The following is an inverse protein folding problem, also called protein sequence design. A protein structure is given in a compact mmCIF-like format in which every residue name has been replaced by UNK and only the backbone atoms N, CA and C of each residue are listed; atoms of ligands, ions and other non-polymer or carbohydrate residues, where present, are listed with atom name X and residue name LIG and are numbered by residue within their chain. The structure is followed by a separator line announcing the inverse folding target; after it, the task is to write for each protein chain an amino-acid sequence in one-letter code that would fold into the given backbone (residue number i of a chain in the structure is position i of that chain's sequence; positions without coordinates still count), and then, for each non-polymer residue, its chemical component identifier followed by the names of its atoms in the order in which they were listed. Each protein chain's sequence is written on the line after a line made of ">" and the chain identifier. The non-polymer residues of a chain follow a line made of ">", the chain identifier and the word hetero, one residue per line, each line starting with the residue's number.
data_IF_678313079613
#
_entry.id   IF_678313079613
#
_cell.length_a   1.000
_cell.length_b   1.000
_cell.length_c   1.000
_cell.angle_alpha   90.00
_cell.angle_beta   90.00
_cell.angle_gamma   90.00
#
_symmetry.space_group_name_H-M   'P 1'
#
loop_
_entity.id
_entity.type
_entity.pdbx_description
1 polymer ?
#
# COMPACT_ATOMS: atom_id res chain seq x y z
N UNK A 1 -6.64 16.75 1.30
CA UNK A 1 -6.63 16.78 0.33
C UNK A 1 -5.68 16.03 -0.10
N UNK A 2 -5.23 14.86 -0.34
CA UNK A 2 -4.61 13.92 -0.97
C UNK A 2 -3.43 14.66 -2.44
N UNK A 3 -3.58 16.20 -2.34
CA UNK A 3 -2.87 16.07 -3.72
C UNK A 3 -1.37 16.54 -2.97
N UNK A 4 -0.80 15.50 -3.00
CA UNK A 4 0.80 15.10 -3.57
C UNK A 4 0.81 15.18 -5.02
N UNK A 5 0.19 16.08 -5.95
CA UNK A 5 0.50 16.36 -7.29
C UNK A 5 2.41 17.07 -6.81
N UNK A 6 3.40 16.05 -7.84
CA UNK A 6 4.66 16.98 -8.19
C UNK A 6 4.20 17.18 -9.31
N UNK A 7 4.39 18.24 -9.76
CA UNK A 7 4.94 18.98 -10.71
C UNK A 7 5.98 18.19 -11.69
N UNK A 8 5.44 17.04 -12.10
CA UNK A 8 6.57 16.49 -12.84
C UNK A 8 7.67 17.14 -13.68
N UNK A 9 6.98 17.77 -14.66
CA UNK A 9 7.68 18.72 -16.15
C UNK A 9 8.82 19.60 -14.73
N UNK A 10 8.31 20.44 -13.99
CA UNK A 10 9.41 21.62 -12.86
C UNK A 10 10.14 20.24 -12.81
N UNK A 11 10.21 19.13 -12.11
CA UNK A 11 11.33 17.98 -11.34
C UNK A 11 12.37 17.54 -12.59
N UNK A 12 11.67 17.07 -13.49
CA UNK A 12 11.95 16.67 -14.69
C UNK A 12 13.42 17.85 -15.42
N UNK A 13 12.67 19.08 -15.74
CA UNK A 13 13.30 19.99 -15.37
C UNK A 13 14.62 20.52 -14.81
N UNK A 14 14.18 20.19 -13.96
CA UNK A 14 15.35 20.54 -12.58
C UNK A 14 16.84 19.70 -12.51
N UNK A 15 16.02 18.15 -12.66
CA UNK A 15 16.95 17.02 -12.83
C UNK A 15 18.12 17.39 -14.06
N UNK A 16 17.74 17.69 -15.05
CA UNK A 16 18.09 17.63 -16.64
C UNK A 16 19.45 18.90 -16.33
N UNK A 17 18.75 20.00 -15.87
CA UNK A 17 19.42 21.09 -15.18
C UNK A 17 20.23 20.56 -14.75
N UNK A 18 20.71 20.50 -13.18
CA UNK A 18 21.90 19.80 -12.59
C UNK A 18 22.51 18.89 -12.74
N UNK A 19 22.50 17.67 -13.96
CA UNK A 19 23.24 16.89 -15.11
C UNK A 19 24.12 17.99 -16.10
N UNK A 20 23.41 19.20 -16.65
CA UNK A 20 24.10 19.45 -17.61
C UNK A 20 24.78 20.40 -16.98
N UNK A 21 24.69 21.56 -15.80
CA UNK A 21 25.55 22.02 -15.47
C UNK A 21 26.73 21.37 -14.32
N UNK A 22 26.78 20.07 -13.86
CA UNK A 22 27.27 19.49 -13.29
C UNK A 22 28.74 18.73 -14.51
N UNK A 23 27.70 17.98 -15.64
CA UNK A 23 28.79 18.10 -16.97
C UNK A 23 29.51 18.75 -17.32
N UNK A 24 28.91 20.70 -17.53
CA UNK A 24 29.61 21.44 -18.16
C UNK A 24 30.66 21.95 -17.47
N UNK A 25 30.95 21.98 -16.11
CA UNK A 25 31.67 22.60 -14.75
C UNK A 25 32.94 21.78 -14.69
N UNK A 26 32.73 20.47 -15.13
CA UNK A 26 33.59 19.43 -14.96
C UNK A 26 34.16 18.69 -16.51
N UNK A 27 33.63 19.50 -17.60
CA UNK A 27 34.45 19.48 -18.96
C UNK A 27 33.63 18.19 -19.63
N UNK A 28 32.98 17.00 -19.16
CA UNK A 28 32.60 15.69 -19.49
C UNK A 28 31.17 15.79 -20.44
N UNK A 29 31.31 14.87 -21.42
CA UNK A 29 30.15 14.86 -21.92
C UNK A 29 28.77 14.18 -21.38
N UNK A 30 27.44 15.04 -21.67
CA UNK A 30 25.95 14.36 -21.30
C UNK A 30 25.92 13.31 -21.16
N UNK A 31 25.44 12.48 -20.19
CA UNK A 31 25.02 11.59 -20.41
C UNK A 31 23.69 11.17 -20.81
N UNK A 32 23.65 10.00 -21.91
CA UNK A 32 22.14 9.27 -21.95
C UNK A 32 21.35 8.90 -20.83
N UNK A 33 20.19 9.44 -20.51
CA UNK A 33 19.25 9.04 -19.39
C UNK A 33 18.05 8.03 -19.99
N UNK A 34 18.27 7.39 -19.00
CA UNK A 34 17.16 6.43 -18.90
C UNK A 34 16.51 6.02 -17.57
N UNK A 35 15.25 5.96 -17.83
CA UNK A 35 14.47 6.12 -16.95
C UNK A 35 13.35 4.76 -16.53
N UNK A 36 12.60 4.46 -15.65
CA UNK A 36 11.78 3.07 -15.58
C UNK A 36 10.83 3.90 -14.39
N UNK A 37 9.65 3.69 -14.94
CA UNK A 37 8.46 4.32 -14.52
C UNK A 37 7.35 3.40 -13.70
N UNK A 38 7.76 1.83 -13.20
CA UNK A 38 7.13 0.89 -12.72
C UNK A 38 5.49 0.75 -11.97
N UNK A 39 6.32 1.34 -10.98
CA UNK A 39 5.29 1.71 -9.72
C UNK A 39 4.22 2.98 -10.13
N UNK A 40 4.65 3.94 -10.80
CA UNK A 40 3.80 4.97 -11.45
C UNK A 40 2.65 4.34 -12.58
N UNK A 41 3.42 3.56 -13.38
CA UNK A 41 2.64 3.07 -14.89
C UNK A 41 1.58 2.41 -14.20
N UNK A 42 1.54 1.25 -13.50
CA UNK A 42 0.82 -0.03 -12.78
C UNK A 42 0.14 -0.27 -11.38
N UNK A 43 1.11 0.94 -10.30
CA UNK A 43 0.86 1.28 -8.88
C UNK A 43 -1.17 1.54 -8.51
N UNK A 44 -1.58 2.58 -9.56
CA UNK A 44 -2.80 2.69 -9.55
C UNK A 44 -3.90 1.24 -10.09
N UNK A 45 -3.20 0.37 -10.84
CA UNK A 45 -4.10 -0.71 -11.33
C UNK A 45 -4.40 -1.62 -10.05
N UNK A 46 -4.22 -1.86 -8.88
CA UNK A 46 -4.36 -2.78 -7.83
C UNK A 46 -5.26 -2.19 -6.77
N UNK A 47 -5.69 -2.67 -5.48
CA UNK A 47 -6.08 -3.03 -4.31
C UNK A 47 -6.06 -4.36 -3.28
N UNK A 48 -5.23 -3.68 -2.85
CA UNK A 48 -5.70 -5.04 -1.53
C UNK A 48 -6.11 -4.90 -0.51
N UNK A 49 -7.20 -6.03 -0.14
CA UNK A 49 -8.52 -6.62 0.48
C UNK A 49 -8.11 -7.14 1.75
N UNK A 50 -8.70 -6.48 2.95
CA UNK A 50 -8.48 -7.30 4.15
C UNK A 50 -9.82 -7.08 5.08
N UNK A 51 -10.06 -8.54 5.86
CA UNK A 51 -10.69 -8.03 6.82
C UNK A 51 -10.02 -7.97 8.06
N UNK A 52 -10.87 -7.54 8.81
CA UNK A 52 -10.46 -7.38 10.72
C UNK A 52 -10.64 -8.29 11.39
N UNK A 53 -9.95 -9.41 11.77
CA UNK A 53 -10.62 -10.64 12.20
C UNK A 53 -10.53 -10.87 14.04
N UNK A 54 -10.04 -9.50 14.38
CA UNK A 54 -9.94 -9.64 15.59
C UNK A 54 -9.45 -8.48 16.10
N UNK A 55 -9.84 -7.99 17.26
CA UNK A 55 -9.22 -6.53 18.13
C UNK A 55 -8.73 -7.03 19.31
N UNK A 56 -7.70 -6.33 19.83
CA UNK A 56 -6.38 -6.95 20.88
C UNK A 56 -5.94 -5.18 21.48
N UNK A 57 -6.84 -4.83 22.65
CA UNK A 57 -6.64 -3.69 23.90
C UNK A 57 -5.38 -4.13 24.33
N UNK A 58 -3.86 -3.19 24.06
CA UNK A 58 -2.80 -4.10 25.01
C UNK A 58 -2.74 -3.29 25.97
N UNK A 59 -3.13 -1.18 26.12
CA UNK A 59 -3.13 -0.94 27.01
C UNK A 59 -4.37 0.34 26.29
N UNK A 60 -4.38 1.36 27.73
CA UNK A 60 -5.82 2.33 27.51
C UNK A 60 -4.70 3.07 25.91
N UNK A 61 -3.90 3.00 25.77
CA UNK A 61 -3.54 4.05 24.52
C UNK A 61 -3.55 2.81 23.12
N UNK A 62 -3.30 1.64 22.81
CA UNK A 62 -2.98 0.83 21.67
C UNK A 62 -4.25 -0.40 21.94
N UNK A 63 -5.04 -0.20 20.79
CA UNK A 63 -6.02 -0.56 20.53
C UNK A 63 -5.26 -1.46 18.96
N UNK A 64 -5.12 -3.21 18.86
CA UNK A 64 -4.60 -3.30 17.34
C UNK A 64 -6.37 -3.86 17.08
N UNK A 65 -5.98 -3.53 15.87
CA UNK A 65 -6.89 -4.77 14.45
C UNK A 65 -6.18 -5.67 14.03
N UNK A 66 -6.58 -6.71 13.95
CA UNK A 66 -5.74 -7.69 13.39
C UNK A 66 -6.36 -7.86 12.25
N UNK A 67 -5.70 -7.91 11.00
CA UNK A 67 -6.36 -8.19 9.20
C UNK A 67 -6.13 -9.73 9.17
N UNK A 68 -6.67 -10.54 7.97
CA UNK A 68 -6.75 -12.14 8.01
C UNK A 68 -5.75 -12.14 7.06
N UNK A 69 -4.45 -11.85 7.26
CA UNK A 69 -3.25 -11.84 6.41
C UNK A 69 -1.97 -11.61 6.56
N UNK A 70 -1.16 -11.10 6.28
CA UNK A 70 -0.33 -10.60 6.61
C UNK A 70 0.60 -9.56 5.79
N UNK A 71 0.90 -8.23 6.30
CA UNK A 71 1.47 -6.98 5.86
C UNK A 71 2.49 -7.71 5.06
N UNK A 72 3.85 -8.84 5.23
CA UNK A 72 5.07 -8.75 5.07
C UNK A 72 4.67 -9.64 3.80
N UNK A 73 3.91 -10.50 3.71
CA UNK A 73 3.27 -11.78 2.89
C UNK A 73 2.59 -10.90 1.16
N UNK A 74 1.66 -10.20 1.58
CA UNK A 74 1.10 -9.38 0.89
C UNK A 74 1.18 -8.21 0.36
N UNK A 75 1.89 -7.37 1.45
CA UNK A 75 2.44 -5.40 0.90
C UNK A 75 3.80 -5.31 1.08
N UNK A 76 4.65 -6.93 1.04
CA UNK A 76 6.14 -6.68 1.60
C UNK A 76 6.90 -5.13 1.51
N UNK A 77 6.37 -4.04 0.50
CA UNK A 77 6.94 -3.17 0.27
C UNK A 77 7.03 -2.04 1.38
N UNK A 78 5.50 -2.02 2.20
CA UNK A 78 5.66 -2.21 3.88
C UNK A 78 6.67 -1.96 4.88
N UNK A 79 7.09 -3.18 4.42
CA UNK A 79 8.10 -3.84 5.42
C UNK A 79 9.16 -3.47 4.49
N UNK A 80 9.77 -3.71 3.37
CA UNK A 80 10.77 -3.59 2.98
C UNK A 80 11.47 -2.29 2.51
N UNK A 81 11.14 -1.47 2.52
CA UNK A 81 11.19 0.06 1.63
C UNK A 81 10.18 1.40 2.88
N UNK A 82 9.60 0.67 3.73
CA UNK A 82 8.45 1.83 4.16
C UNK A 82 7.65 2.36 3.49
N UNK A 83 7.09 2.18 2.23
CA UNK A 83 6.29 2.22 1.30
C UNK A 83 4.60 2.50 2.10
N UNK A 84 4.30 3.48 1.74
CA UNK A 84 2.67 3.84 2.23
C UNK A 84 2.28 3.76 1.33
N UNK A 85 0.85 3.26 1.24
CA UNK A 85 -0.62 3.10 0.36
C UNK A 85 -1.85 3.89 0.86
N UNK A 86 -2.25 4.25 0.03
CA UNK A 86 -4.35 4.71 0.29
C UNK A 86 -5.01 3.84 1.50
N UNK A 87 -4.90 3.75 2.47
CA UNK A 87 -5.98 3.21 3.00
C UNK A 87 -7.07 3.79 3.77
N UNK A 88 -8.44 2.86 3.50
CA UNK A 88 -9.61 3.13 3.54
C UNK A 88 -10.20 2.02 4.18
N UNK A 89 -11.45 2.88 4.97
CA UNK A 89 -11.99 1.88 5.36
C UNK A 89 -13.22 1.55 4.37
N UNK A 90 -13.66 0.27 4.33
CA UNK A 90 -14.06 -0.44 2.86
C UNK A 90 -15.99 -0.40 3.24
N UNK A 91 -16.28 -0.45 4.30
CA UNK A 91 -17.87 -0.68 5.00
C UNK A 91 -18.01 0.21 5.84
N UNK A 92 -19.12 0.51 6.96
CA UNK A 92 -19.12 1.15 8.15
C UNK A 92 -18.76 2.53 8.82
N UNK A 93 -19.14 3.19 7.14
CA UNK A 93 -18.22 4.74 7.11
C UNK A 93 -18.81 5.50 8.07
N UNK A 94 -20.47 5.50 8.43
CA UNK A 94 -21.23 5.87 9.54
C UNK A 94 -20.79 5.60 10.72
N UNK A 95 -20.11 4.53 10.83
CA UNK A 95 -19.63 4.11 11.95
C UNK A 95 -18.69 5.13 13.60
N UNK A 96 -18.57 5.48 14.81
CA UNK A 96 -17.89 6.14 15.30
C UNK A 96 -16.18 5.19 14.60
N UNK A 97 -15.23 6.21 14.43
CA UNK A 97 -14.03 6.06 14.26
C UNK A 97 -12.94 5.84 15.54
N UNK A 98 -11.98 4.90 15.82
CA UNK A 98 -10.79 5.05 17.00
C UNK A 98 -9.65 4.98 16.44
N UNK A 99 -8.45 5.23 17.13
CA UNK A 99 -7.43 5.06 16.78
C UNK A 99 -7.17 3.55 17.07
N UNK A 100 -6.27 3.23 16.23
CA UNK A 100 -5.80 1.46 15.97
C UNK A 100 -4.63 1.62 15.65
N UNK A 101 -3.88 0.52 15.83
CA UNK A 101 -2.62 0.16 15.34
C UNK A 101 -3.16 -1.45 14.20
N UNK A 102 -2.81 -1.55 13.17
CA UNK A 102 -2.39 -2.81 12.40
C UNK A 102 -1.50 -3.95 12.14
N UNK A 103 -1.99 -5.17 12.91
CA UNK A 103 -0.89 -6.01 13.17
C UNK A 103 -1.95 -7.48 11.90
N UNK A 104 -0.84 -8.21 10.78
CA UNK A 104 -0.92 -9.16 10.72
C UNK A 104 -0.28 -10.43 11.30
N UNK A 105 -1.13 -11.58 11.03
CA UNK A 105 -1.03 -13.00 11.70
C UNK A 105 -0.05 -13.83 12.15
N UNK A 106 1.68 -13.41 11.23
CA UNK A 106 2.40 -14.11 11.21
C UNK A 106 3.13 -13.83 12.54
N UNK A 107 3.73 -14.78 12.87
CA UNK A 107 4.90 -14.44 14.39
C UNK A 107 6.15 -13.26 14.31
N UNK A 108 6.10 -12.74 12.94
CA UNK A 108 7.54 -11.92 12.97
C UNK A 108 6.65 -10.40 13.46
N UNK A 109 7.50 -10.05 14.20
CA UNK A 109 7.49 -8.67 14.91
C UNK A 109 7.37 -7.69 14.44
N UNK A 110 7.92 -7.54 12.63
CA UNK A 110 7.53 -6.45 11.69
C UNK A 110 6.63 -6.59 10.95
N UNK A 111 5.23 -7.70 11.17
CA UNK A 111 3.97 -7.49 10.74
C UNK A 111 2.62 -7.11 11.21
N UNK A 112 3.03 -5.42 10.96
CA UNK A 112 2.04 -4.68 11.64
C UNK A 112 2.50 -3.25 10.38
N UNK A 113 1.14 -2.80 10.20
CA UNK A 113 1.47 -1.52 9.75
C UNK A 113 0.69 -0.65 10.57
N UNK A 114 1.38 0.67 11.02
CA UNK A 114 1.31 1.70 12.08
C UNK A 114 1.35 3.13 11.54
N UNK A 115 1.41 3.94 12.23
CA UNK A 115 1.35 5.43 12.52
C UNK A 115 2.97 6.07 13.09
N UNK A 116 3.71 4.85 13.66
CA UNK A 116 4.81 5.08 14.44
C UNK A 116 5.94 5.66 13.48
N UNK A 117 6.19 5.36 12.36
CA UNK A 117 7.07 5.70 11.05
C UNK A 117 6.31 6.87 10.23
N UNK A 118 5.14 7.53 10.72
CA UNK A 118 4.86 8.17 10.47
C UNK A 118 3.77 9.62 11.01
N UNK A 119 3.66 10.60 10.95
CA UNK A 119 2.81 11.45 11.15
C UNK A 119 1.44 11.44 11.70
N UNK A 120 0.87 10.48 10.79
CA UNK A 120 -0.47 10.04 10.73
C UNK A 120 -1.12 9.25 11.68
N UNK A 121 -1.82 9.15 12.54
CA UNK A 121 -2.30 8.21 13.76
C UNK A 121 -3.76 7.29 12.09
N UNK A 122 -3.83 6.03 12.35
CA UNK A 122 -4.45 5.12 11.82
C UNK A 122 -5.88 5.17 12.50
N UNK A 123 -7.21 5.54 11.66
CA UNK A 123 -8.45 5.72 12.09
C UNK A 123 -9.26 5.00 11.47
N UNK A 124 -9.82 4.09 12.35
CA UNK A 124 -11.20 3.38 11.87
C UNK A 124 -12.49 2.90 12.46
N UNK A 125 -13.37 2.37 11.85
CA UNK A 125 -14.29 2.58 13.04
C UNK A 125 -14.28 1.28 13.69
N UNK A 126 -15.06 1.49 14.71
CA UNK A 126 -15.50 0.87 15.92
C UNK A 126 -16.15 -0.56 15.05
N UNK A 127 -14.84 -1.51 15.67
CA UNK A 127 -15.73 -3.11 15.44
C UNK A 127 -17.38 -3.43 16.40
N UNK A 128 -17.87 -3.85 15.81
CA UNK A 128 -19.33 -4.34 16.74
C UNK A 128 -19.67 -5.81 16.08
N UNK A 129 -20.14 -6.76 17.43
CA UNK A 129 -20.22 -7.91 17.01
C UNK A 129 -20.82 -8.30 15.79
N UNK A 130 -20.72 -9.20 15.27
CA UNK A 130 -21.80 -9.48 14.16
C UNK A 130 -21.81 -8.81 12.69
N UNK A 131 -20.46 -7.36 12.59
CA UNK A 131 -20.66 -6.73 11.89
C UNK A 131 -19.24 -6.64 11.40
N UNK A 132 -18.76 -7.37 10.32
CA UNK A 132 -17.69 -7.28 9.85
C UNK A 132 -17.25 -5.85 9.29
N UNK A 133 -15.33 -5.53 9.06
CA UNK A 133 -15.07 -4.86 9.06
C UNK A 133 -14.05 -5.05 7.65
N UNK A 134 -14.04 -4.43 6.99
CA UNK A 134 -13.19 -4.81 5.91
C UNK A 134 -12.53 -3.01 5.76
N UNK A 135 -10.98 -3.28 5.33
CA UNK A 135 -9.95 -2.07 4.71
C UNK A 135 -9.29 -2.50 3.50
N UNK A 136 -9.41 -1.58 2.86
CA UNK A 136 -8.30 -1.81 1.49
C UNK A 136 -7.40 -0.44 1.64
N UNK A 137 -6.35 -1.22 1.12
CA UNK A 137 -5.12 -0.26 0.52
C UNK A 137 -5.18 -0.01 -0.80
N UNK A 138 -4.73 0.65 -1.47
CA UNK A 138 -5.19 1.22 -2.76
C UNK A 138 -3.78 1.38 -3.48
N UNK A 139 -3.52 1.69 -4.68
CA UNK A 139 -2.13 1.73 -5.87
C UNK A 139 -0.86 0.69 -5.59
N UNK A 140 -1.35 -0.66 -4.78
CA UNK A 140 -0.75 -1.99 -4.90
C UNK A 140 -0.58 -3.03 -6.03
N UNK A 141 -1.09 -2.02 -7.22
CA UNK A 141 -0.68 -2.67 -8.54
C UNK A 141 0.89 -3.13 -8.74
N UNK A 142 1.82 -2.10 -8.55
CA UNK A 142 3.19 -2.57 -8.06
C UNK A 142 4.25 -3.60 -7.60
N UNK A 143 4.74 -4.75 -7.95
CA UNK A 143 5.28 -5.44 -7.05
C UNK A 143 4.85 -5.85 -5.84
N UNK A 144 4.03 -5.55 -5.03
CA UNK A 144 3.15 -6.57 -4.20
C UNK A 144 2.87 -7.79 -4.37
N UNK A 145 2.64 -8.56 -5.25
CA UNK A 145 2.10 -9.86 -6.41
C UNK A 145 3.32 -10.34 -6.44
N UNK A 146 4.27 -9.59 -7.22
CA UNK A 146 5.14 -9.86 -7.40
C UNK A 146 6.73 -10.74 -7.03
N UNK A 147 6.32 -9.90 -5.67
CA UNK A 147 7.44 -10.18 -4.73
C UNK A 147 6.86 -10.74 -3.42
N UNK A 148 5.75 -11.03 -3.33
CA UNK A 148 4.70 -11.34 -1.79
C UNK A 148 4.02 -12.26 -2.58
N UNK A 149 3.06 -13.22 -1.73
CA UNK A 149 1.46 -13.60 -2.24
C UNK A 149 2.26 -14.86 -3.00
N UNK A 150 1.70 -15.49 -3.46
CA UNK A 150 2.25 -17.07 -4.59
C UNK A 150 3.11 -16.92 -5.24
N UNK A 151 4.06 -17.57 -4.57
CA UNK A 151 5.24 -18.02 -5.26
C UNK A 151 7.07 -17.29 -4.80
N UNK A 152 6.21 -16.06 -3.97
CA UNK A 152 7.09 -14.89 -3.76
C UNK A 152 7.20 -14.84 -2.14
N UNK A 153 7.64 -13.91 -1.20
CA UNK A 153 7.96 -13.70 0.52
C UNK A 153 6.36 -14.82 1.29
N UNK A 154 6.38 -15.63 1.62
CA UNK A 154 5.31 -16.31 2.48
C UNK A 154 5.75 -16.31 3.80
N UNK A 155 5.56 -15.62 4.99
CA UNK A 155 5.70 -15.91 6.27
C UNK A 155 4.76 -16.88 6.78
N UNK A 156 5.44 -17.91 7.68
CA UNK A 156 4.35 -18.90 8.77
C UNK A 156 3.03 -19.78 7.47
N UNK A 157 3.73 -19.47 6.42
CA UNK A 157 2.72 -20.36 5.06
C UNK A 157 1.20 -20.25 5.42
N UNK A 158 1.12 -18.20 5.30
CA UNK A 158 0.19 -17.37 5.38
C UNK A 158 -0.31 -17.95 3.72
N UNK A 159 -1.98 -18.11 3.31
CA UNK A 159 -2.60 -18.20 2.10
C UNK A 159 -2.34 -16.98 1.52
N UNK A 160 -1.79 -17.28 0.05
CA UNK A 160 -1.95 -16.33 -0.88
C UNK A 160 -3.24 -15.37 -1.42
N UNK A 161 -3.72 -14.71 -1.33
CA UNK A 161 -4.71 -13.75 -1.35
C UNK A 161 -5.32 -14.21 -3.24
N UNK A 162 -6.53 -13.94 -2.65
CA UNK A 162 -7.63 -14.22 -3.55
C UNK A 162 -7.42 -13.29 -4.79
N UNK A 163 -7.17 -13.51 -6.20
CA UNK A 163 -7.24 -12.27 -7.46
C UNK A 163 -8.47 -12.31 -8.14
N UNK A 164 -9.00 -11.00 -8.17
CA UNK A 164 -10.02 -10.36 -8.77
C UNK A 164 -9.31 -9.76 -9.82
N UNK A 165 -9.98 -9.58 -10.68
CA UNK A 165 -9.57 -9.06 -11.84
C UNK A 165 -11.03 -8.49 -12.66
N UNK A 166 -10.42 -7.30 -11.99
CA UNK A 166 -12.06 -6.18 -12.61
C UNK A 166 -11.55 -5.38 -14.18
N UNK A 167 -12.18 -5.43 -15.28
CA UNK A 167 -12.13 -4.93 -16.64
C UNK A 167 -13.62 -4.39 -17.13
N UNK A 168 -13.42 -3.83 -18.12
CA UNK A 168 -14.56 -3.80 -18.91
C UNK A 168 -14.63 -4.32 -20.53
N UNK A 169 -15.94 -4.47 -20.78
CA UNK A 169 -16.17 -4.82 -22.03
C UNK A 169 -16.41 -4.51 -22.81
N UNK A 170 -16.60 -4.33 -24.30
CA UNK A 170 -16.57 -3.61 -25.68
C UNK A 170 -17.73 -2.71 -25.35
N UNK A 171 -18.54 -3.13 -24.55
CA UNK A 171 -20.10 -2.32 -24.11
C UNK A 171 -19.64 -1.11 -23.11
N UNK A 172 -18.42 -1.13 -22.46
CA UNK A 172 -18.40 -0.43 -21.37
C UNK A 172 -18.83 -1.49 -20.35
N UNK A 173 -19.29 -2.53 -20.18
CA UNK A 173 -19.41 -2.78 -18.91
C UNK A 173 -18.68 -3.71 -17.60
N UNK A 174 -18.61 -3.33 -16.45
CA UNK A 174 -17.90 -3.77 -15.66
C UNK A 174 -18.01 -5.40 -15.68
N UNK A 175 -17.12 -6.29 -15.55
CA UNK A 175 -16.98 -7.81 -15.76
C UNK A 175 -16.00 -7.97 -14.39
N UNK A 176 -15.83 -9.12 -13.78
CA UNK A 176 -14.74 -9.34 -12.97
C UNK A 176 -14.49 -11.04 -12.96
N UNK A 177 -13.21 -11.67 -13.30
CA UNK A 177 -12.66 -13.00 -12.88
C UNK A 177 -12.06 -12.85 -11.77
N UNK A 178 -11.80 -14.74 -11.31
CA UNK A 178 -11.17 -15.37 -10.16
C UNK A 178 -10.26 -16.05 -10.83
#
# INVERSE_FOLDING_TARGET
>A
SLDFSYDYEYLTEEIIAQIKNICTRNGIDEPHIFTEFGSFTVGESGATLYSIVNQKQQNDRENWYMIDSSFITTLPDTWGINQRYIMLAINNWDKEYQRVLLGGLTCDSEDFYNSESHINAIFLPKLEPGNPQYIGFFHTGAYQESIGGFGGIQHCLIPAPKHIITDRDKSDNEYYTR
#
